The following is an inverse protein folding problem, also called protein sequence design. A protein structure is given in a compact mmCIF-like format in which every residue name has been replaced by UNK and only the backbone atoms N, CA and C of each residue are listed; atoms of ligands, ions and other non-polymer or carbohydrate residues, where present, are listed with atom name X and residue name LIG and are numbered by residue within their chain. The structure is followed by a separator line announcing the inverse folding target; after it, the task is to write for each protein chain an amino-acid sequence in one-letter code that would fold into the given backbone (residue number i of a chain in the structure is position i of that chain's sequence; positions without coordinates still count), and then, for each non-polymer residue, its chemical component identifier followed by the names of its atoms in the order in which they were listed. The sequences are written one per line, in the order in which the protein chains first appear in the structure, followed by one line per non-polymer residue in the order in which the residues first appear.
data_IF_958032719450
#
_entry.id   IF_958032719450
#
_cell.length_a   1.000
_cell.length_b   1.000
_cell.length_c   1.000
_cell.angle_alpha   90.00
_cell.angle_beta   90.00
_cell.angle_gamma   90.00
#
_symmetry.space_group_name_H-M   'P 1'
#
loop_
_entity.id
_entity.type
_entity.pdbx_description
1 polymer ?
#
# COMPACT_ATOMS: atom_id res chain seq x y z
N UNK A 1 -72.70 77.35 69.21
CA UNK A 1 -71.79 76.29 70.78
C UNK A 1 -71.35 75.46 69.59
N UNK A 2 -69.80 75.91 68.84
CA UNK A 2 -68.98 75.16 69.85
C UNK A 2 -68.65 73.98 69.56
N UNK A 3 -67.64 73.03 69.47
CA UNK A 3 -66.21 74.06 68.82
C UNK A 3 -65.40 72.84 67.87
N UNK A 4 -64.58 73.38 66.81
CA UNK A 4 -63.72 72.86 66.39
C UNK A 4 -62.55 72.38 66.98
N UNK A 5 -61.51 71.43 66.57
CA UNK A 5 -60.25 71.41 67.04
C UNK A 5 -59.92 69.93 67.03
N UNK A 6 -58.65 69.90 65.85
CA UNK A 6 -57.39 69.45 65.78
C UNK A 6 -56.85 68.21 66.50
N UNK A 7 -56.23 67.61 65.87
CA UNK A 7 -55.42 66.21 66.32
C UNK A 7 -54.47 65.90 65.11
N UNK A 8 -53.55 66.30 64.83
CA UNK A 8 -52.41 66.10 64.37
C UNK A 8 -52.09 65.09 65.09
N UNK A 9 -50.84 64.56 64.09
CA UNK A 9 -49.39 64.09 64.70
C UNK A 9 -49.46 62.41 65.48
N UNK A 10 -49.27 61.30 64.60
CA UNK A 10 -47.99 60.32 65.30
C UNK A 10 -47.97 59.65 63.97
N UNK A 11 -46.71 59.82 63.01
CA UNK A 11 -46.29 58.54 62.05
C UNK A 11 -44.74 58.18 62.96
N UNK A 12 -45.09 56.73 63.22
CA UNK A 12 -43.70 55.98 63.69
C UNK A 12 -42.84 55.55 62.57
N UNK A 13 -41.59 57.03 62.95
CA UNK A 13 -40.67 55.89 61.74
C UNK A 13 -39.91 54.83 63.00
N UNK A 14 -39.85 54.08 62.60
CA UNK A 14 -39.11 52.81 62.83
C UNK A 14 -37.85 52.42 61.90
N UNK A 15 -36.40 53.19 62.15
CA UNK A 15 -35.69 52.26 61.02
C UNK A 15 -35.34 51.28 61.97
N UNK A 16 -35.69 50.21 61.06
CA UNK A 16 -34.63 48.64 61.43
C UNK A 16 -34.23 47.94 60.02
N UNK A 17 -32.91 47.61 59.90
CA UNK A 17 -32.09 46.68 59.25
C UNK A 17 -32.41 46.59 58.18
N UNK A 18 -31.61 47.01 57.20
CA UNK A 18 -31.23 46.32 55.95
C UNK A 18 -31.04 44.40 56.03
N UNK A 19 -32.26 44.13 55.78
CA UNK A 19 -32.07 42.86 55.04
C UNK A 19 -33.00 42.39 53.69
N UNK A 20 -32.69 43.50 52.95
CA UNK A 20 -33.72 43.94 51.38
C UNK A 20 -33.84 41.91 50.90
N UNK A 21 -34.60 41.95 51.05
CA UNK A 21 -35.31 40.34 50.80
C UNK A 21 -35.77 41.14 49.22
N UNK A 22 -35.61 40.10 47.87
CA UNK A 22 -35.81 40.40 46.36
C UNK A 22 -37.65 40.41 46.65
N UNK A 23 -38.02 41.26 46.18
CA UNK A 23 -39.20 42.15 46.61
C UNK A 23 -39.42 41.17 44.90
N UNK A 24 -40.13 39.70 45.08
CA UNK A 24 -41.55 38.93 44.24
C UNK A 24 -42.98 39.65 44.44
N UNK A 25 -43.38 40.34 42.89
CA UNK A 25 -44.63 40.31 43.10
C UNK A 25 -44.92 39.36 42.12
N UNK A 26 -45.94 38.86 42.46
CA UNK A 26 -47.30 37.85 42.12
C UNK A 26 -48.45 38.86 41.07
N UNK A 27 -47.80 38.37 39.77
CA UNK A 27 -49.26 39.19 39.27
C UNK A 27 -50.30 37.58 38.60
N UNK A 28 -50.88 37.66 39.38
CA UNK A 28 -52.38 36.57 38.47
C UNK A 28 -52.92 37.22 36.93
N UNK A 29 -53.22 36.41 36.03
CA UNK A 29 -53.96 36.60 35.06
C UNK A 29 -55.36 35.29 35.09
N UNK A 30 -56.33 36.01 35.26
CA UNK A 30 -57.02 34.89 35.60
C UNK A 30 -57.55 34.00 34.48
N UNK A 31 -57.40 34.73 32.88
CA UNK A 31 -57.57 34.57 31.88
C UNK A 31 -56.94 33.22 31.24
N UNK A 32 -55.78 32.84 31.37
CA UNK A 32 -54.86 31.95 31.06
C UNK A 32 -54.67 31.21 32.14
N UNK A 33 -54.74 31.06 33.76
CA UNK A 33 -54.37 29.79 34.40
C UNK A 33 -53.23 29.63 35.00
N UNK A 34 -52.55 30.60 34.42
CA UNK A 34 -50.45 30.32 34.45
C UNK A 34 -50.15 32.01 35.92
N UNK A 35 -49.34 31.08 36.64
CA UNK A 35 -48.88 31.74 37.65
C UNK A 35 -47.65 32.17 37.51
N UNK A 36 -46.90 33.62 37.08
CA UNK A 36 -45.90 33.88 37.00
C UNK A 36 -45.07 34.65 38.39
N UNK A 37 -44.11 34.03 38.45
CA UNK A 37 -43.49 34.65 39.29
C UNK A 37 -42.03 35.67 39.05
N UNK A 38 -42.56 36.84 39.00
CA UNK A 38 -41.25 37.45 38.22
C UNK A 38 -40.22 37.86 39.45
N UNK A 39 -39.40 37.13 39.36
CA UNK A 39 -38.24 37.91 40.37
C UNK A 39 -37.25 38.97 39.70
N UNK A 40 -36.71 39.78 40.15
CA UNK A 40 -35.77 41.08 39.85
C UNK A 40 -34.53 40.64 40.29
N UNK A 41 -33.41 40.78 39.07
CA UNK A 41 -32.23 39.90 39.96
C UNK A 41 -31.38 41.25 40.97
N UNK A 42 -30.73 40.49 41.88
CA UNK A 42 -30.05 41.38 42.86
C UNK A 42 -29.14 42.35 42.23
N UNK A 43 -29.06 43.12 43.12
CA UNK A 43 -28.19 44.40 42.97
C UNK A 43 -26.69 44.04 42.88
N UNK A 44 -26.49 43.08 43.53
CA UNK A 44 -25.01 42.67 43.47
C UNK A 44 -24.51 41.28 42.62
N UNK A 45 -25.51 40.84 41.74
CA UNK A 45 -25.39 40.23 41.21
C UNK A 45 -25.75 38.43 41.16
N UNK A 46 -26.33 37.50 40.79
CA UNK A 46 -26.45 35.88 41.22
C UNK A 46 -25.27 35.55 41.45
N UNK A 47 -25.14 34.45 42.57
CA UNK A 47 -24.46 33.50 43.52
C UNK A 47 -23.26 32.94 42.33
N UNK A 48 -22.07 33.47 42.32
CA UNK A 48 -21.00 32.57 41.50
C UNK A 48 -21.78 31.16 41.23
N UNK A 49 -21.49 30.46 40.44
CA UNK A 49 -21.99 29.30 39.47
C UNK A 49 -20.48 27.91 40.50
N UNK A 50 -20.45 27.25 41.04
CA UNK A 50 -19.62 26.68 41.86
C UNK A 50 -18.92 25.92 40.99
N UNK A 51 -17.28 26.38 40.80
CA UNK A 51 -16.77 25.84 40.04
C UNK A 51 -16.68 24.64 39.76
N UNK A 52 -16.77 24.02 40.39
CA UNK A 52 -16.88 22.28 40.42
C UNK A 52 -17.83 22.23 38.88
N UNK A 53 -19.19 22.85 39.16
CA UNK A 53 -20.08 22.36 37.93
C UNK A 53 -19.33 22.97 36.55
N UNK A 54 -19.00 24.11 36.69
CA UNK A 54 -18.02 24.14 35.40
C UNK A 54 -17.24 23.26 34.88
N UNK A 55 -16.20 22.64 35.66
CA UNK A 55 -15.76 21.39 35.06
C UNK A 55 -16.41 20.02 34.72
N UNK A 56 -17.53 19.86 34.91
CA UNK A 56 -18.35 18.76 34.89
C UNK A 56 -19.26 19.07 33.32
N UNK A 57 -19.10 20.29 33.27
CA UNK A 57 -20.16 20.93 31.85
C UNK A 57 -18.92 20.51 30.63
N UNK A 58 -17.35 20.30 30.89
CA UNK A 58 -16.38 20.34 30.10
C UNK A 58 -15.53 19.03 29.91
N UNK A 59 -16.05 18.05 31.08
CA UNK A 59 -15.18 17.01 30.71
C UNK A 59 -15.92 16.00 30.74
N UNK A 60 -17.46 16.26 30.53
CA UNK A 60 -18.98 15.16 29.60
C UNK A 60 -18.58 15.58 28.04
N UNK A 61 -18.02 16.75 27.55
CA UNK A 61 -18.38 16.89 26.05
C UNK A 61 -16.93 15.93 25.15
N UNK A 62 -16.07 16.33 26.56
CA UNK A 62 -14.59 16.03 26.60
C UNK A 62 -14.31 14.19 26.22
N UNK A 63 -15.13 13.52 26.94
CA UNK A 63 -15.14 12.32 27.10
C UNK A 63 -16.02 11.28 26.12
N UNK A 64 -17.43 12.11 25.78
CA UNK A 64 -17.98 11.73 24.48
C UNK A 64 -17.13 11.99 23.61
N UNK A 65 -16.52 12.98 23.65
CA UNK A 65 -15.71 13.11 21.79
C UNK A 65 -14.40 12.04 21.77
N UNK A 66 -13.76 11.51 23.29
CA UNK A 66 -12.43 10.47 23.15
C UNK A 66 -13.53 9.24 22.67
N UNK A 67 -14.57 8.98 23.43
CA UNK A 67 -15.63 7.57 22.88
C UNK A 67 -15.32 7.86 21.39
N UNK A 68 -16.10 8.66 20.82
CA UNK A 68 -16.51 8.48 19.42
C UNK A 68 -14.72 8.41 18.51
N UNK A 69 -13.80 8.67 18.52
CA UNK A 69 -12.23 9.09 18.16
C UNK A 69 -11.97 7.36 18.40
N UNK A 70 -11.98 6.86 19.53
CA UNK A 70 -11.79 5.68 19.80
C UNK A 70 -12.44 4.21 18.73
N UNK A 71 -13.90 4.70 19.22
CA UNK A 71 -14.75 3.89 18.21
C UNK A 71 -14.27 4.36 16.54
N UNK A 72 -13.97 5.32 16.27
CA UNK A 72 -13.66 5.56 14.36
C UNK A 72 -12.11 4.28 14.27
N UNK A 73 -11.60 4.99 15.11
CA UNK A 73 -10.28 4.18 15.23
C UNK A 73 -10.19 2.46 15.23
N UNK A 74 -11.18 2.19 16.12
CA UNK A 74 -11.72 0.41 16.08
C UNK A 74 -12.05 0.30 14.61
N UNK A 75 -13.01 0.57 14.31
CA UNK A 75 -13.58 0.94 13.06
C UNK A 75 -12.99 1.13 11.86
N UNK A 76 -11.75 2.03 11.74
CA UNK A 76 -10.84 2.08 10.58
C UNK A 76 -9.79 0.71 10.74
N UNK A 77 -9.40 -0.05 11.65
CA UNK A 77 -8.92 -0.68 12.00
C UNK A 77 -9.42 -1.93 11.63
N UNK A 78 -10.46 -2.49 11.67
CA UNK A 78 -11.10 -3.34 11.02
C UNK A 78 -11.13 -3.85 9.55
N UNK A 79 -11.97 -2.54 9.09
CA UNK A 79 -12.23 -2.09 7.64
C UNK A 79 -10.50 -2.58 6.93
N UNK A 80 -9.90 -1.78 7.46
CA UNK A 80 -8.60 -1.99 7.15
C UNK A 80 -7.14 -3.73 7.43
N UNK A 81 -7.91 -4.51 7.92
CA UNK A 81 -7.65 -5.70 8.81
C UNK A 81 -8.24 -6.64 7.47
N UNK A 82 -9.98 -6.51 7.34
CA UNK A 82 -10.70 -7.01 6.76
C UNK A 82 -10.50 -7.20 5.22
N UNK A 83 -9.66 -5.45 4.45
CA UNK A 83 -9.09 -5.67 3.26
C UNK A 83 -7.83 -5.83 3.28
N UNK A 84 -7.34 -5.97 4.23
CA UNK A 84 -5.64 -6.46 4.15
C UNK A 84 -6.06 -8.13 3.51
N UNK A 85 -7.25 -8.69 4.23
CA UNK A 85 -7.10 -10.29 4.01
C UNK A 85 -7.85 -10.65 2.63
N UNK A 86 -9.10 -9.52 2.35
CA UNK A 86 -9.09 -9.71 0.68
C UNK A 86 -7.95 -9.76 0.11
N UNK A 87 -6.93 -8.25 0.26
CA UNK A 87 -5.52 -8.81 -0.43
C UNK A 87 -4.93 -9.87 -0.22
N UNK A 88 -5.13 -10.25 0.51
CA UNK A 88 -3.94 -11.85 0.95
C UNK A 88 -4.43 -12.62 -0.05
N UNK A 89 -5.74 -12.96 0.08
CA UNK A 89 -6.47 -14.33 -0.75
C UNK A 89 -6.53 -13.80 -1.80
N UNK A 90 -6.48 -12.61 -2.75
CA UNK A 90 -6.17 -12.34 -3.93
C UNK A 90 -5.10 -12.56 -4.49
N UNK A 91 -4.22 -12.20 -3.51
CA UNK A 91 -2.84 -12.62 -3.96
C UNK A 91 -2.56 -14.47 -4.02
N UNK A 92 -3.22 -14.90 -2.53
CA UNK A 92 -2.41 -16.19 -2.84
C UNK A 92 -3.48 -16.93 -4.22
N UNK A 93 -4.38 -16.15 -4.64
CA UNK A 93 -5.06 -17.25 -5.47
C UNK A 93 -4.49 -16.62 -7.06
N UNK A 94 -3.58 -15.21 -7.29
CA UNK A 94 -3.30 -14.61 -8.37
C UNK A 94 -2.03 -15.81 -8.20
N UNK A 95 -1.09 -15.98 -6.94
CA UNK A 95 -0.23 -17.08 -7.66
C UNK A 95 -0.38 -18.14 -7.49
N UNK A 96 -1.77 -18.65 -6.90
CA UNK A 96 -2.06 -20.17 -7.35
C UNK A 96 -2.41 -20.16 -9.00
N UNK A 97 -3.14 -19.35 -9.35
CA UNK A 97 -3.13 -19.64 -10.70
C UNK A 97 -2.13 -19.70 -11.77
N UNK A 98 -1.09 -18.78 -11.51
CA UNK A 98 0.03 -18.49 -11.64
C UNK A 98 1.03 -20.03 -11.54
N UNK A 99 0.87 -20.49 -10.73
CA UNK A 99 1.57 -21.58 -10.24
C UNK A 99 1.32 -22.48 -11.51
N UNK A 100 -0.52 -22.95 -11.09
CA UNK A 100 -0.93 -23.81 -12.16
C UNK A 100 -1.07 -23.82 -13.16
N UNK A 101 -0.78 -22.65 -13.79
CA UNK A 101 -0.68 -22.31 -15.16
C UNK A 101 0.51 -22.60 -15.85
N UNK A 102 1.74 -22.01 -15.11
CA UNK A 102 2.83 -22.56 -15.27
C UNK A 102 3.40 -24.39 -15.43
N UNK A 103 2.86 -24.69 -14.46
CA UNK A 103 2.80 -25.93 -14.01
C UNK A 103 2.49 -27.34 -15.41
N UNK A 104 0.71 -26.39 -15.97
CA UNK A 104 0.16 -26.94 -16.77
C UNK A 104 1.23 -26.82 -18.40
N UNK A 105 2.15 -25.87 -18.60
CA UNK A 105 2.72 -25.56 -19.56
C UNK A 105 3.95 -25.41 -19.74
N UNK A 106 4.90 -26.60 -18.90
CA UNK A 106 5.54 -27.09 -18.76
C UNK A 106 6.02 -27.69 -19.89
N UNK A 107 5.49 -28.45 -20.73
CA UNK A 107 5.56 -28.97 -21.79
C UNK A 107 5.18 -28.26 -23.15
N UNK A 108 4.50 -27.14 -23.13
CA UNK A 108 4.03 -26.40 -24.10
C UNK A 108 5.02 -24.74 -24.57
N UNK A 109 5.26 -25.44 -25.76
CA UNK A 109 6.48 -24.08 -26.30
C UNK A 109 5.87 -23.49 -27.06
N UNK A 110 5.29 -22.32 -26.70
CA UNK A 110 4.26 -21.02 -27.47
C UNK A 110 5.49 -20.36 -28.53
N UNK A 111 6.59 -20.37 -28.23
CA UNK A 111 7.46 -19.86 -28.97
C UNK A 111 9.03 -20.69 -28.84
N UNK A 112 9.38 -21.01 -30.27
CA UNK A 112 10.74 -21.39 -30.33
C UNK A 112 11.59 -20.95 -29.16
N UNK A 113 12.45 -22.63 -28.55
CA UNK A 113 13.53 -22.08 -27.76
C UNK A 113 14.55 -21.44 -28.25
N UNK A 114 14.90 -20.23 -28.01
CA UNK A 114 16.04 -19.61 -28.83
C UNK A 114 17.27 -20.11 -27.69
N UNK A 115 18.40 -19.91 -28.36
CA UNK A 115 19.48 -19.97 -27.65
C UNK A 115 20.72 -19.58 -27.90
N UNK A 116 22.34 -19.43 -27.50
CA UNK A 116 23.38 -18.39 -27.96
C UNK A 116 24.69 -19.58 -27.75
N UNK A 117 25.05 -19.61 -28.57
CA UNK A 117 26.56 -20.02 -28.22
C UNK A 117 27.46 -19.32 -27.14
N UNK A 118 27.78 -19.77 -26.17
CA UNK A 118 28.77 -19.18 -25.16
C UNK A 118 29.83 -18.60 -26.26
N UNK A 119 30.59 -19.17 -27.60
CA UNK A 119 31.93 -18.72 -27.89
C UNK A 119 31.49 -17.61 -27.98
N UNK A 120 29.91 -17.46 -29.03
CA UNK A 120 29.52 -16.18 -29.84
C UNK A 120 29.17 -15.30 -28.42
N UNK A 121 28.74 -14.99 -28.09
CA UNK A 121 28.49 -14.51 -26.58
C UNK A 121 29.65 -14.01 -26.04
N UNK A 122 30.48 -14.48 -25.91
CA UNK A 122 31.68 -13.91 -25.40
C UNK A 122 32.09 -13.03 -26.09
N UNK A 123 32.01 -12.83 -27.19
CA UNK A 123 32.47 -12.00 -28.56
C UNK A 123 31.58 -10.68 -28.24
N UNK A 124 30.52 -10.58 -28.28
CA UNK A 124 29.49 -9.07 -28.09
C UNK A 124 29.78 -7.93 -27.57
N UNK A 125 30.90 -8.39 -26.67
CA UNK A 125 31.13 -7.04 -25.55
C UNK A 125 30.26 -6.63 -24.97
N UNK A 126 29.04 -6.94 -25.12
CA UNK A 126 27.21 -6.64 -24.52
C UNK A 126 26.63 -7.34 -24.39
N UNK A 127 25.46 -7.45 -23.62
CA UNK A 127 24.21 -8.19 -23.46
C UNK A 127 23.81 -7.40 -25.16
N UNK A 128 23.71 -8.63 -26.17
CA UNK A 128 22.79 -7.90 -27.02
C UNK A 128 21.19 -8.20 -26.77
N UNK A 129 20.45 -7.36 -27.65
CA UNK A 129 19.40 -7.56 -28.09
C UNK A 129 18.96 -8.79 -28.70
N UNK A 130 17.63 -9.32 -28.55
CA UNK A 130 17.32 -10.67 -29.26
C UNK A 130 17.43 -10.39 -31.16
N UNK A 131 16.70 -9.13 -31.51
CA UNK A 131 16.31 -8.65 -32.78
C UNK A 131 17.81 -9.10 -33.66
N UNK A 132 18.80 -8.29 -32.87
CA UNK A 132 20.00 -8.08 -33.19
C UNK A 132 20.86 -9.32 -33.11
N UNK A 133 20.94 -10.30 -32.24
CA UNK A 133 21.28 -11.39 -32.31
C UNK A 133 21.01 -12.06 -33.68
N UNK A 134 19.45 -12.61 -33.97
CA UNK A 134 18.71 -12.90 -34.64
C UNK A 134 19.23 -12.47 -36.33
N UNK A 135 19.20 -11.03 -36.20
CA UNK A 135 20.00 -10.56 -37.69
C UNK A 135 21.03 -11.12 -38.27
N UNK A 136 22.17 -11.22 -36.94
CA UNK A 136 22.98 -11.73 -36.95
C UNK A 136 23.70 -13.17 -37.53
N UNK A 137 22.33 -13.92 -37.62
CA UNK A 137 22.25 -15.82 -37.57
C UNK A 137 22.96 -16.22 -36.20
N UNK A 138 23.17 -15.23 -34.96
CA UNK A 138 23.87 -15.96 -34.07
C UNK A 138 22.71 -16.64 -32.95
N UNK A 139 21.48 -16.05 -33.70
CA UNK A 139 20.21 -17.34 -32.32
C UNK A 139 20.03 -18.33 -33.12
N UNK A 140 20.24 -19.83 -32.29
CA UNK A 140 19.90 -20.79 -32.29
C UNK A 140 18.24 -21.21 -31.84
N UNK A 141 17.33 -21.40 -32.76
CA UNK A 141 15.88 -21.51 -32.75
C UNK A 141 15.64 -23.13 -32.70
N UNK A 142 14.88 -23.52 -31.59
CA UNK A 142 14.27 -25.11 -31.70
C UNK A 142 12.87 -25.10 -31.14
N UNK A 143 12.18 -25.63 -32.34
CA UNK A 143 10.61 -25.11 -32.22
C UNK A 143 9.97 -26.25 -31.47
N UNK A 144 10.33 -27.01 -31.20
CA UNK A 144 9.66 -28.07 -30.06
C UNK A 144 10.48 -28.62 -29.09
N UNK A 145 9.68 -29.02 -28.02
CA UNK A 145 9.81 -29.57 -26.63
C UNK A 145 10.91 -30.27 -26.31
N UNK A 146 10.61 -31.49 -27.74
CA UNK A 146 11.22 -32.56 -27.16
C UNK A 146 12.78 -32.32 -27.68
N UNK A 147 13.16 -31.57 -28.76
CA UNK A 147 13.75 -31.20 -29.64
C UNK A 147 14.90 -30.34 -28.87
N UNK A 148 14.17 -29.60 -27.54
CA UNK A 148 14.85 -28.60 -26.93
C UNK A 148 15.34 -29.55 -25.42
N UNK A 149 14.65 -30.55 -25.37
CA UNK A 149 14.94 -31.56 -24.02
C UNK A 149 16.41 -32.19 -24.12
N UNK A 150 16.16 -32.52 -25.73
CA UNK A 150 17.41 -33.87 -26.32
C UNK A 150 18.46 -32.73 -26.51
N UNK A 151 18.68 -31.54 -26.88
CA UNK A 151 19.49 -30.72 -27.00
C UNK A 151 20.18 -29.84 -25.89
N UNK A 152 19.70 -29.85 -24.74
CA UNK A 152 19.94 -29.17 -23.59
C UNK A 152 20.55 -30.21 -22.66
N UNK A 153 20.17 -31.78 -22.94
CA UNK A 153 20.52 -32.76 -22.50
C UNK A 153 21.71 -33.02 -23.15
N UNK A 154 22.16 -33.20 -24.02
CA UNK A 154 23.58 -33.40 -25.02
C UNK A 154 24.32 -32.47 -25.17
N UNK A 155 24.30 -31.17 -25.21
CA UNK A 155 25.22 -29.96 -25.26
C UNK A 155 25.12 -29.13 -24.28
N UNK A 156 24.45 -29.29 -23.19
CA UNK A 156 24.41 -28.34 -21.80
C UNK A 156 23.89 -26.81 -22.14
N UNK A 157 22.83 -26.56 -21.73
CA UNK A 157 21.86 -25.05 -21.87
C UNK A 157 22.22 -24.52 -20.29
N UNK A 158 22.62 -23.34 -20.09
CA UNK A 158 22.92 -22.27 -18.87
C UNK A 158 21.94 -21.54 -18.90
N UNK A 159 20.77 -21.53 -18.07
CA UNK A 159 19.58 -20.78 -17.90
C UNK A 159 19.80 -19.68 -17.00
N UNK A 160 20.31 -18.72 -17.42
CA UNK A 160 20.43 -17.11 -16.78
C UNK A 160 19.07 -16.36 -16.23
N UNK A 161 19.07 -16.22 -15.25
CA UNK A 161 18.00 -15.67 -14.19
C UNK A 161 18.95 -14.45 -13.62
N UNK A 162 18.93 -12.92 -14.12
CA UNK A 162 19.37 -11.66 -13.46
C UNK A 162 18.46 -10.66 -13.82
N UNK A 163 19.11 -9.66 -13.17
CA UNK A 163 17.97 -8.60 -12.47
C UNK A 163 18.29 -7.59 -13.74
N UNK A 164 17.05 -7.08 -13.94
CA UNK A 164 17.42 -5.88 -15.41
C UNK A 164 17.51 -4.58 -14.36
N UNK A 165 18.88 -3.96 -14.59
CA UNK A 165 19.04 -2.38 -14.25
C UNK A 165 18.19 -0.92 -14.82
N UNK A 166 17.78 -1.54 -15.91
CA UNK A 166 17.06 -0.39 -16.46
C UNK A 166 15.75 -0.85 -17.14
N UNK A 167 14.85 -0.18 -17.69
CA UNK A 167 13.67 -0.73 -18.90
C UNK A 167 13.40 -0.80 -20.10
N UNK A 168 14.78 0.05 -20.93
CA UNK A 168 15.26 -0.07 -22.01
C UNK A 168 16.48 -1.03 -22.17
N UNK A 169 17.01 -1.40 -21.30
CA UNK A 169 18.50 -2.34 -20.98
C UNK A 169 18.77 -2.78 -20.25
N UNK A 170 18.66 -4.53 -20.08
CA UNK A 170 18.91 -4.74 -18.88
C UNK A 170 20.62 -4.14 -18.21
N UNK A 171 21.71 -4.40 -18.91
CA UNK A 171 22.87 -4.15 -18.39
C UNK A 171 23.32 -2.96 -18.89
N UNK A 172 23.09 -1.71 -18.49
CA UNK A 172 23.87 -0.70 -19.50
C UNK A 172 24.91 -0.39 -18.90
N UNK A 173 25.39 -0.92 -18.03
CA UNK A 173 26.77 -0.56 -17.68
C UNK A 173 28.01 -1.93 -18.21
N UNK A 174 27.61 -3.39 -18.44
CA UNK A 174 28.18 -4.29 -18.51
C UNK A 174 28.85 -4.96 -17.80
N UNK A 175 28.19 -4.71 -16.65
CA UNK A 175 28.79 -5.53 -15.54
C UNK A 175 27.57 -6.81 -15.39
N UNK A 176 26.77 -7.10 -15.70
CA UNK A 176 26.06 -8.77 -15.95
C UNK A 176 26.79 -9.11 -16.78
N UNK A 177 26.77 -8.61 -17.66
CA UNK A 177 27.98 -9.75 -19.36
C UNK A 177 29.48 -10.13 -18.68
N UNK A 178 29.90 -9.36 -18.28
CA UNK A 178 31.31 -9.79 -17.82
C UNK A 178 30.98 -10.91 -16.31
N UNK A 179 29.89 -10.72 -15.57
CA UNK A 179 29.43 -11.88 -14.50
C UNK A 179 29.58 -13.09 -15.50
N UNK A 180 28.46 -13.06 -16.19
CA UNK A 180 28.06 -13.94 -17.17
C UNK A 180 29.26 -14.69 -17.36
N UNK A 181 29.49 -14.25 -18.41
CA UNK A 181 31.13 -14.91 -18.93
C UNK A 181 31.88 -15.48 -17.50
N UNK A 182 32.26 -14.50 -16.30
CA UNK A 182 33.25 -15.59 -15.56
C UNK A 182 32.65 -16.93 -14.76
N UNK A 183 31.16 -16.70 -14.63
CA UNK A 183 30.74 -17.55 -13.83
C UNK A 183 30.13 -18.99 -15.02
N UNK A 184 30.18 -18.85 -16.10
CA UNK A 184 30.25 -19.83 -17.26
C UNK A 184 31.47 -20.06 -17.39
N UNK A 185 32.55 -19.78 -17.61
CA UNK A 185 34.03 -20.34 -16.95
C UNK A 185 33.95 -21.18 -16.27
N UNK A 186 34.10 -20.74 -15.15
CA UNK A 186 34.00 -21.65 -13.85
C UNK A 186 32.87 -22.41 -13.35
N UNK A 187 31.88 -22.66 -14.33
CA UNK A 187 31.29 -23.86 -14.45
C UNK A 187 32.12 -24.68 -15.50
N UNK A 188 32.49 -24.08 -16.41
CA UNK A 188 32.99 -25.10 -17.05
C UNK A 188 34.27 -25.78 -16.83
N UNK A 189 35.25 -25.01 -16.04
CA UNK A 189 35.82 -24.87 -15.35
C UNK A 189 36.13 -26.41 -14.11
N UNK A 190 34.71 -26.61 -13.73
CA UNK A 190 34.02 -27.74 -12.95
C UNK A 190 33.71 -29.16 -13.78
N UNK A 191 33.98 -29.10 -14.76
CA UNK A 191 33.05 -29.99 -15.79
C UNK A 191 31.89 -29.80 -15.72
N UNK A 192 31.07 -28.87 -15.60
CA UNK A 192 29.98 -28.66 -16.16
C UNK A 192 29.86 -28.51 -17.52
N UNK A 193 28.84 -28.93 -18.27
CA UNK A 193 28.54 -28.94 -19.93
C UNK A 193 27.87 -27.45 -19.65
N UNK A 194 28.09 -26.09 -20.47
CA UNK A 194 27.94 -25.18 -20.56
C UNK A 194 28.15 -24.31 -21.69
N UNK A 195 27.35 -25.23 -22.92
CA UNK A 195 28.17 -24.62 -24.13
C UNK A 195 27.00 -23.40 -24.92
N UNK A 196 26.10 -23.68 -24.60
CA UNK A 196 24.43 -22.44 -24.59
C UNK A 196 24.03 -21.94 -23.39
N UNK A 197 23.79 -20.51 -23.84
CA UNK A 197 23.32 -20.08 -22.51
C UNK A 197 21.99 -19.89 -23.10
N UNK A 198 20.64 -19.38 -22.51
CA UNK A 198 19.81 -18.69 -22.22
C UNK A 198 19.34 -17.35 -21.61
N UNK A 199 19.17 -16.46 -22.28
CA UNK A 199 19.40 -15.30 -21.41
C UNK A 199 17.92 -14.38 -21.91
N UNK A 200 17.43 -14.00 -21.22
CA UNK A 200 16.03 -13.41 -21.42
C UNK A 200 16.11 -11.70 -22.89
N UNK A 201 16.77 -11.40 -22.72
CA UNK A 201 16.80 -9.92 -23.49
C UNK A 201 17.27 -10.59 -24.83
N UNK A 202 18.41 -11.69 -24.67
CA UNK A 202 18.98 -11.76 -26.06
C UNK A 202 17.95 -13.03 -26.79
N UNK A 203 17.15 -13.86 -25.82
CA UNK A 203 16.85 -14.91 -26.43
C UNK A 203 14.78 -14.98 -26.60
N UNK A 204 14.33 -13.65 -26.21
CA UNK A 204 13.25 -13.37 -25.96
C UNK A 204 13.38 -12.19 -27.21
N UNK A 205 12.15 -11.80 -27.88
CA UNK A 205 11.93 -10.58 -28.78
C UNK A 205 11.69 -9.31 -27.92
N UNK A 206 12.29 -9.06 -28.21
CA UNK A 206 11.83 -6.95 -27.37
C UNK A 206 10.98 -6.56 -28.42
N UNK A 207 10.89 -6.52 -29.55
CA UNK A 207 10.15 -5.55 -30.54
C UNK A 207 9.04 -6.15 -30.44
N UNK A 208 8.32 -6.99 -30.89
CA UNK A 208 7.03 -7.37 -31.04
C UNK A 208 6.55 -7.88 -29.97
N UNK A 209 5.51 -7.55 -29.16
CA UNK A 209 4.81 -7.35 -28.42
C UNK A 209 4.07 -8.72 -27.89
N UNK A 210 3.43 -9.35 -29.03
CA UNK A 210 2.70 -10.66 -29.26
C UNK A 210 3.74 -12.11 -28.86
N UNK A 211 5.02 -11.96 -30.00
CA UNK A 211 6.33 -13.01 -29.59
C UNK A 211 6.92 -12.32 -28.02
N UNK A 212 6.53 -11.89 -27.44
CA UNK A 212 7.77 -11.31 -26.61
C UNK A 212 6.82 -11.89 -25.24
N UNK A 213 5.47 -12.06 -25.12
CA UNK A 213 4.38 -12.74 -24.68
C UNK A 213 4.44 -14.01 -24.62
N UNK A 214 4.77 -15.02 -25.91
CA UNK A 214 4.52 -15.93 -26.00
C UNK A 214 5.81 -16.62 -25.58
N UNK A 215 6.97 -16.53 -26.10
CA UNK A 215 8.00 -16.53 -25.02
C UNK A 215 8.24 -16.59 -23.73
N UNK A 216 7.73 -15.41 -23.10
CA UNK A 216 7.63 -15.23 -21.72
C UNK A 216 6.44 -16.72 -21.23
N UNK A 217 5.61 -16.85 -21.92
CA UNK A 217 4.85 -17.47 -21.49
C UNK A 217 5.14 -19.13 -21.29
N UNK A 218 5.75 -19.41 -22.23
CA UNK A 218 7.14 -20.59 -22.11
C UNK A 218 7.71 -20.63 -21.53
N UNK A 219 8.63 -19.38 -20.98
CA UNK A 219 10.00 -19.46 -19.91
C UNK A 219 10.02 -20.73 -19.32
N UNK A 220 8.85 -21.15 -18.59
CA UNK A 220 8.67 -21.88 -17.72
C UNK A 220 9.50 -23.33 -17.98
N UNK A 221 8.77 -23.61 -19.42
CA UNK A 221 9.19 -24.87 -19.65
C UNK A 221 10.42 -24.49 -20.73
N UNK A 222 11.12 -23.83 -21.07
CA UNK A 222 12.49 -23.40 -21.22
C UNK A 222 13.60 -23.78 -19.81
N UNK A 223 13.17 -22.99 -18.90
CA UNK A 223 13.73 -23.36 -17.57
C UNK A 223 14.00 -25.08 -17.34
N UNK A 224 12.72 -25.92 -17.31
CA UNK A 224 12.83 -27.10 -17.04
C UNK A 224 13.48 -27.68 -18.11
N UNK A 225 13.76 -27.32 -19.32
CA UNK A 225 14.71 -27.92 -20.12
C UNK A 225 16.32 -27.89 -20.06
N UNK A 226 16.62 -26.64 -20.05
CA UNK A 226 18.08 -26.55 -19.03
C UNK A 226 18.54 -27.31 -17.76
N UNK A 227 20.08 -27.45 -17.96
CA UNK A 227 20.54 -28.49 -17.62
C UNK A 227 21.62 -27.44 -16.21
N UNK A 228 21.29 -26.42 -16.57
CA UNK A 228 22.20 -25.45 -15.16
C UNK A 228 20.92 -24.33 -15.25
N UNK A 229 20.91 -24.11 -13.64
CA UNK A 229 20.59 -22.72 -13.61
C UNK A 229 21.22 -21.71 -12.89
N UNK A 230 21.45 -20.68 -13.64
CA UNK A 230 22.18 -19.43 -12.71
C UNK A 230 21.81 -18.10 -12.70
N UNK A 231 21.33 -17.93 -11.03
CA UNK A 231 20.98 -16.86 -10.48
C UNK A 231 21.66 -15.90 -10.44
N UNK A 232 21.79 -14.84 -11.30
CA UNK A 232 22.97 -13.95 -10.88
C UNK A 232 22.31 -12.28 -10.70
N UNK A 233 23.02 -12.07 -9.35
CA UNK A 233 22.58 -11.27 -8.65
C UNK A 233 24.03 -10.18 -8.83
N UNK A 234 24.46 -9.55 -9.11
CA UNK A 234 25.95 -8.70 -8.93
C UNK A 234 25.93 -7.40 -8.28
N UNK A 235 26.43 -6.55 -7.55
CA UNK A 235 25.79 -5.26 -7.04
C UNK A 235 26.07 -4.52 -8.36
N UNK A 236 24.93 -3.44 -8.99
CA UNK A 236 24.78 -2.79 -9.60
C UNK A 236 24.01 -1.86 -9.72
N UNK A 237 24.32 -0.72 -10.00
CA UNK A 237 23.62 0.95 -10.08
C UNK A 237 21.92 0.96 -11.14
N UNK A 238 20.52 0.49 -10.63
CA UNK A 238 19.81 0.79 -11.27
C UNK A 238 19.78 2.38 -12.15
N UNK A 239 19.42 2.31 -13.90
CA UNK A 239 19.60 3.32 -14.23
C UNK A 239 18.16 4.72 -13.89
N UNK A 240 16.56 3.67 -13.57
CA UNK A 240 15.96 4.56 -13.72
C UNK A 240 14.77 4.46 -12.19
N UNK A 241 16.25 4.96 -11.01
CA UNK A 241 15.53 4.38 -10.00
C UNK A 241 15.47 5.98 -8.94
#
# INVERSE_FOLDING_TARGET
MTAESEALERWPHSNSSLDAEPESSFIEVPELSLHWKLELAPVDGWEEVDPNITYVLLLLPLSALIGVCLGMDVILALRKHSQQEVWKMYMSEVRARTIQSAISNLNVVQFPFCVVCIEDFEKFGMILRHETVRDRGLLHSIDTAQAAMDFCRLDGVVFISHQWAGYSHPDPYGTKYEAIGKAVRELQRRGVRANWIWLDYCCIPQENNVQQQSAINSMFAYTSFCTTFLSLAPTCTHVDS
#
